data_IF_345773646018
#
_entry.id   IF_345773646018
#
_cell.length_a   1.000
_cell.length_b   1.000
_cell.length_c   1.000
_cell.angle_alpha   90.00
_cell.angle_beta   90.00
_cell.angle_gamma   90.00
#
_symmetry.space_group_name_H-M   'P 1'
#
loop_
_entity.id
_entity.type
_entity.pdbx_description
1 polymer ?
#
# COMPACT_ATOMS: atom_id res chain seq x y z
N UNK A 1 9.66 30.26 -3.62
CA UNK A 1 8.62 29.65 -3.10
C UNK A 1 7.97 28.81 -4.31
N UNK A 2 8.36 27.55 -5.00
CA UNK A 2 7.28 27.03 -5.40
C UNK A 2 6.85 25.86 -5.07
N UNK A 3 5.28 26.64 -4.79
CA UNK A 3 4.10 25.34 -4.37
C UNK A 3 4.36 24.05 -5.19
N UNK A 4 4.67 23.10 -4.58
CA UNK A 4 4.60 21.81 -4.74
C UNK A 4 3.21 21.48 -4.64
N UNK A 5 2.91 21.06 -6.45
CA UNK A 5 1.39 20.41 -5.85
C UNK A 5 1.17 19.79 -5.12
N UNK A 6 0.15 20.18 -4.01
CA UNK A 6 -0.44 18.91 -3.25
C UNK A 6 -1.25 17.72 -4.12
N UNK A 7 -1.72 18.66 -5.11
CA UNK A 7 -2.61 17.60 -6.18
C UNK A 7 -1.34 16.25 -5.99
N UNK A 8 -0.19 16.26 -6.64
CA UNK A 8 0.68 15.35 -7.14
C UNK A 8 0.59 14.63 -5.97
N UNK A 9 0.79 14.40 -4.82
CA UNK A 9 0.85 13.64 -3.61
C UNK A 9 -0.61 12.63 -3.37
N UNK A 10 -2.08 13.78 -3.63
CA UNK A 10 -2.77 13.52 -3.48
C UNK A 10 -3.63 11.76 -4.94
N UNK A 11 -2.90 12.36 -6.10
CA UNK A 11 -3.24 11.29 -7.45
C UNK A 11 -2.51 10.59 -7.36
N UNK A 12 -1.03 10.63 -6.84
CA UNK A 12 -0.45 9.30 -6.50
C UNK A 12 -0.78 8.56 -5.50
N UNK A 13 -1.66 9.02 -4.57
CA UNK A 13 -2.21 8.54 -3.25
C UNK A 13 -3.20 7.36 -3.48
N UNK A 14 -4.09 8.46 -4.26
CA UNK A 14 -5.54 7.52 -4.68
C UNK A 14 -5.20 6.68 -5.69
N UNK A 15 -3.96 6.79 -7.13
CA UNK A 15 -3.35 5.29 -8.05
C UNK A 15 -3.68 4.93 -7.08
N UNK A 16 -2.30 4.48 -5.96
CA UNK A 16 -2.32 3.35 -5.21
C UNK A 16 -3.19 2.62 -4.63
N UNK A 17 -4.27 3.98 -4.12
CA UNK A 17 -4.99 3.10 -3.37
C UNK A 17 -6.18 1.89 -4.60
N UNK A 18 -6.52 2.51 -5.94
CA UNK A 18 -6.92 2.20 -6.66
C UNK A 18 -6.35 0.95 -7.51
N UNK A 19 -4.91 0.75 -7.47
CA UNK A 19 -4.53 -0.63 -8.32
C UNK A 19 -4.58 -1.19 -6.97
N UNK A 20 -4.43 -1.13 -5.71
CA UNK A 20 -4.05 -2.29 -4.29
C UNK A 20 -5.84 -2.90 -4.03
N UNK A 21 -6.60 -1.73 -4.58
CA UNK A 21 -8.41 -2.64 -4.70
C UNK A 21 -8.20 -3.34 -5.44
N UNK A 22 -8.28 -3.02 -6.67
CA UNK A 22 -7.57 -4.20 -8.12
C UNK A 22 -7.32 -5.47 -7.79
N UNK A 23 -5.67 -5.55 -6.91
CA UNK A 23 -5.34 -6.71 -6.25
C UNK A 23 -5.82 -7.41 -5.34
N UNK A 24 -6.67 -6.82 -4.41
CA UNK A 24 -7.30 -7.33 -3.42
C UNK A 24 -8.91 -8.36 -4.30
N UNK A 25 -9.05 -7.28 -5.35
CA UNK A 25 -10.30 -8.21 -5.85
C UNK A 25 -9.86 -9.41 -6.27
N UNK A 26 -8.87 -9.35 -7.33
CA UNK A 26 -8.40 -10.85 -8.06
C UNK A 26 -7.98 -11.77 -7.18
N UNK A 27 -6.96 -11.91 -5.80
CA UNK A 27 -6.88 -11.91 -4.72
C UNK A 27 -8.11 -12.50 -4.57
N UNK A 28 -9.45 -12.21 -4.09
CA UNK A 28 -10.50 -13.07 -3.55
C UNK A 28 -11.00 -13.65 -4.42
N UNK A 29 -10.96 -12.99 -5.70
CA UNK A 29 -11.59 -14.08 -6.68
C UNK A 29 -11.05 -15.52 -7.47
N UNK A 30 -9.74 -15.20 -6.89
CA UNK A 30 -9.02 -16.79 -6.87
C UNK A 30 -9.09 -17.49 -5.45
N UNK A 31 -10.28 -17.20 -4.83
CA UNK A 31 -9.97 -17.96 -3.68
C UNK A 31 -9.53 -17.81 -2.80
N UNK A 32 -9.10 -16.50 -2.27
CA UNK A 32 -8.39 -15.73 -1.54
C UNK A 32 -9.67 -15.05 -0.36
N UNK A 33 -9.58 -15.73 1.77
CA UNK A 33 -10.37 -15.53 2.19
C UNK A 33 -10.67 -13.65 2.14
N UNK A 34 -11.81 -13.43 2.27
CA UNK A 34 -12.02 -11.87 2.47
C UNK A 34 -11.34 -10.96 3.50
N UNK A 35 -10.94 -11.96 4.43
CA UNK A 35 -10.38 -10.84 5.35
C UNK A 35 -8.62 -11.34 5.28
N UNK A 36 -8.30 -12.31 4.61
CA UNK A 36 -6.83 -11.84 3.89
C UNK A 36 -6.68 -10.96 2.70
N UNK A 37 -7.29 -10.86 1.78
CA UNK A 37 -7.89 -9.70 0.80
C UNK A 37 -7.91 -8.23 1.58
N UNK A 38 -8.58 -7.86 2.17
CA UNK A 38 -8.21 -6.85 3.17
C UNK A 38 -7.12 -6.69 4.00
N UNK A 39 -6.74 -7.64 4.53
CA UNK A 39 -4.88 -7.24 4.99
C UNK A 39 -3.71 -6.48 4.21
N UNK A 40 -4.26 -7.42 2.61
CA UNK A 40 -3.08 -7.46 1.82
C UNK A 40 -2.91 -5.91 1.27
N UNK A 41 -4.55 -5.64 1.18
CA UNK A 41 -4.94 -4.21 0.72
C UNK A 41 -4.14 -2.96 1.64
N UNK A 42 -4.56 -3.19 2.96
CA UNK A 42 -4.59 -2.35 4.34
C UNK A 42 -2.70 -2.40 3.76
N UNK A 43 -2.10 -3.52 3.86
CA UNK A 43 -0.86 -3.90 4.25
C UNK A 43 -0.10 -2.87 3.41
N UNK A 44 -0.90 -2.70 1.96
CA UNK A 44 0.07 -2.42 1.03
C UNK A 44 -0.12 -0.43 0.96
N UNK A 45 -1.51 -0.22 1.33
CA UNK A 45 -2.20 0.88 1.56
C UNK A 45 -1.65 1.99 2.74
N UNK A 46 -0.88 1.03 3.44
CA UNK A 46 -0.37 1.74 4.62
C UNK A 46 1.42 1.48 4.34
N UNK A 47 2.06 1.12 3.90
CA UNK A 47 3.07 1.21 2.85
C UNK A 47 3.15 2.26 2.09
N UNK A 48 2.47 2.20 0.94
CA UNK A 48 2.31 3.52 -0.06
C UNK A 48 1.89 5.09 0.85
N UNK A 49 1.44 5.16 2.43
CA UNK A 49 0.99 5.86 2.71
C UNK A 49 2.36 6.66 3.86
N UNK A 50 3.12 5.51 3.93
CA UNK A 50 4.92 6.17 4.74
C UNK A 50 5.35 6.43 3.24
N UNK A 51 5.35 5.44 2.49
CA UNK A 51 6.12 6.35 1.14
C UNK A 51 6.22 7.67 0.88
N UNK A 52 4.67 8.30 0.33
CA UNK A 52 4.41 9.39 0.54
C UNK A 52 4.43 10.29 1.36
N UNK A 53 4.14 10.28 2.59
CA UNK A 53 4.98 10.63 3.85
C UNK A 53 6.31 11.04 4.13
N UNK A 54 7.34 10.54 3.57
CA UNK A 54 8.84 10.99 3.98
C UNK A 54 9.52 11.29 2.79
N UNK A 55 8.55 10.92 1.32
CA UNK A 55 9.53 11.15 -0.16
C UNK A 55 8.84 12.39 -0.76
N UNK A 56 7.48 12.59 -0.48
CA UNK A 56 6.94 14.35 -1.52
C UNK A 56 6.75 15.14 0.03
N UNK A 57 7.84 16.06 -0.67
CA UNK A 57 7.38 17.86 -0.43
C UNK A 57 8.02 18.23 1.30
N UNK A 58 7.54 17.82 2.10
CA UNK A 58 8.09 17.61 3.52
C UNK A 58 7.35 16.71 4.20
N UNK A 59 8.34 15.81 5.45
CA UNK A 59 7.91 14.50 6.07
C UNK A 59 6.72 15.29 7.47
N UNK A 60 5.68 14.35 6.89
CA UNK A 60 4.41 14.47 7.34
C UNK A 60 3.91 13.21 8.71
N UNK A 61 4.22 13.28 9.68
CA UNK A 61 4.73 12.72 10.93
C UNK A 61 2.84 12.05 11.02
N UNK A 62 2.14 12.95 10.42
CA UNK A 62 0.36 12.00 11.15
C UNK A 62 0.38 11.09 9.91
N UNK A 63 0.89 11.88 8.51
CA UNK A 63 0.38 10.76 7.59
C UNK A 63 1.28 9.59 7.35
N UNK A 64 2.76 9.63 7.97
CA UNK A 64 3.53 8.48 8.04
C UNK A 64 2.81 7.67 9.82
N UNK A 65 2.86 7.83 10.48
CA UNK A 65 2.41 7.22 11.75
C UNK A 65 0.10 6.78 11.68
N UNK A 66 -0.11 7.14 11.01
CA UNK A 66 -1.62 6.66 10.08
C UNK A 66 -1.11 5.42 9.06
N UNK A 67 -0.32 5.63 8.35
CA UNK A 67 0.02 4.54 7.28
C UNK A 67 0.78 3.31 8.24
N UNK A 68 1.43 3.60 9.16
CA UNK A 68 1.67 2.11 10.15
C UNK A 68 0.78 1.79 10.68
N UNK A 69 0.20 2.10 11.21
CA UNK A 69 -1.15 1.68 11.95
C UNK A 69 -2.16 1.02 10.62
N UNK A 70 -1.97 1.57 9.38
CA UNK A 70 -2.90 0.79 8.38
C UNK A 70 -2.32 -0.46 8.24
N UNK A 71 -0.97 -0.70 8.21
CA UNK A 71 0.06 -1.67 7.96
C UNK A 71 -0.22 -2.96 8.95
N UNK A 72 -0.21 -1.76 10.07
CA UNK A 72 -0.10 -3.18 11.83
C UNK A 72 -1.16 -4.01 11.49
N UNK A 73 -2.81 -3.60 11.05
CA UNK A 73 -4.42 -3.92 10.73
C UNK A 73 -4.08 -5.14 9.47
N UNK A 74 -3.46 -4.45 8.55
CA UNK A 74 -3.20 -5.27 7.74
C UNK A 74 -2.25 -6.29 7.72
N UNK A 75 -1.18 -6.28 8.35
CA UNK A 75 -0.35 -6.97 8.98
C UNK A 75 -1.05 -8.46 10.30
N UNK A 76 -1.87 -7.55 10.78
CA UNK A 76 -2.48 -8.82 11.87
C UNK A 76 -3.89 -9.06 11.14
N UNK A 77 -4.46 -8.52 10.21
CA UNK A 77 -5.71 -9.79 9.82
C UNK A 77 -5.09 -10.43 9.09
N UNK A 78 -3.89 -10.69 8.19
CA UNK A 78 -2.91 -11.56 7.38
C UNK A 78 -2.62 -12.63 8.54
N UNK A 79 -1.84 -12.36 9.25
CA UNK A 79 -1.46 -12.87 10.88
C UNK A 79 -2.39 -14.23 11.21
N UNK A 80 -3.51 -13.43 11.55
CA UNK A 80 -4.79 -14.13 12.31
C UNK A 80 -5.51 -14.84 11.54
N UNK A 81 -5.85 -15.08 10.36
CA UNK A 81 -6.66 -15.38 9.13
C UNK A 81 -5.59 -16.37 8.26
N UNK A 82 -4.29 -16.63 8.98
CA UNK A 82 -3.18 -17.63 7.76
C UNK A 82 -3.70 -18.82 7.71
N UNK A 83 -3.77 -19.56 6.22
CA UNK A 83 -4.12 -20.87 6.55
C UNK A 83 -2.79 -21.89 5.48
N UNK A 84 -2.38 -22.62 5.33
CA UNK A 84 -1.70 -22.91 4.75
C UNK A 84 -1.73 -23.40 3.38
N UNK A 85 -3.00 -23.71 3.04
CA UNK A 85 -3.45 -23.44 1.67
C UNK A 85 -3.51 -22.18 1.16
N UNK A 86 -3.45 -21.24 1.68
CA UNK A 86 -3.88 -19.99 0.99
C UNK A 86 -2.06 -19.49 0.84
N UNK A 87 -1.28 -19.85 1.47
CA UNK A 87 0.65 -19.43 1.44
C UNK A 87 1.28 -19.10 0.31
N UNK A 88 0.91 -19.55 -0.91
CA UNK A 88 1.10 -18.87 -2.23
C UNK A 88 0.32 -17.94 -2.50
N UNK A 89 -0.51 -17.82 -2.52
CA UNK A 89 -1.39 -16.57 -3.12
C UNK A 89 -1.47 -15.24 -1.93
N UNK A 90 -1.18 -15.32 -0.89
CA UNK A 90 -0.80 -14.36 -0.17
C UNK A 90 0.48 -14.03 -0.42
N UNK A 91 1.28 -15.04 -0.45
CA UNK A 91 3.14 -14.47 -0.53
C UNK A 91 2.71 -13.49 -2.49
N UNK A 92 2.24 -14.06 -3.45
CA UNK A 92 1.76 -13.66 -4.41
C UNK A 92 1.38 -12.32 -4.25
N UNK A 93 0.31 -12.05 -3.48
CA UNK A 93 -0.15 -10.14 -2.62
C UNK A 93 0.88 -9.95 -2.38
N UNK A 94 1.45 -10.05 -1.16
CA UNK A 94 2.49 -9.34 -0.66
C UNK A 94 3.93 -8.75 -1.66
N UNK A 95 4.06 -9.83 -2.52
CA UNK A 95 5.27 -9.26 -3.79
C UNK A 95 4.78 -8.40 -4.59
N UNK A 96 3.25 -8.07 -5.24
CA UNK A 96 2.62 -7.13 -6.09
C UNK A 96 2.74 -6.33 -4.94
N UNK A 97 2.06 -5.98 -3.59
CA UNK A 97 2.13 -5.09 -2.76
C UNK A 97 3.56 -4.28 -2.94
N UNK A 98 4.49 -4.83 -2.51
CA UNK A 98 5.98 -4.16 -2.51
C UNK A 98 6.66 -3.93 -3.64
N UNK A 99 6.02 -4.76 -4.88
CA UNK A 99 6.56 -4.02 -6.64
C UNK A 99 5.53 -2.70 -6.07
N UNK A 100 4.51 -2.79 -5.98
CA UNK A 100 3.25 -1.42 -6.19
C UNK A 100 4.27 -0.20 -5.42
N UNK A 101 4.59 -0.42 -4.48
CA UNK A 101 5.63 0.47 -3.30
C UNK A 101 6.69 0.73 -4.15
N UNK A 102 7.09 0.06 -4.21
CA UNK A 102 8.59 0.10 -5.39
C UNK A 102 8.49 1.14 -6.52
N UNK A 103 7.60 0.91 -7.28
CA UNK A 103 7.21 2.04 -8.28
C UNK A 103 6.72 3.34 -8.09
N UNK A 104 6.05 3.30 -7.16
CA UNK A 104 5.59 4.49 -6.59
C UNK A 104 6.83 5.14 -5.70
N UNK A 105 7.67 4.98 -5.27
CA UNK A 105 8.90 5.15 -4.24
C UNK A 105 9.91 5.91 -6.00
N UNK A 106 9.59 4.67 -6.17
CA UNK A 106 10.79 5.27 -7.83
C UNK A 106 10.21 6.32 -8.46
N UNK A 107 8.53 6.59 -8.88
CA UNK A 107 8.24 7.68 -9.16
C UNK A 107 8.47 8.89 -8.19
N UNK A 108 8.16 8.76 -6.94
CA UNK A 108 8.21 9.87 -6.11
C UNK A 108 10.09 10.53 -6.17
N UNK A 109 10.71 9.95 -6.43
CA UNK A 109 12.16 10.10 -6.26
C UNK A 109 12.23 10.71 -7.74
N UNK A 110 11.97 9.84 -8.63
CA UNK A 110 12.35 10.42 -10.12
C UNK A 110 11.97 11.51 -10.68
N UNK A 111 10.93 12.61 -9.89
CA UNK A 111 10.27 13.73 -9.98
C UNK A 111 11.39 14.46 -9.18
N UNK A 112 12.37 15.55 -10.36
CA UNK A 112 12.89 16.32 -9.83
C UNK A 112 12.09 17.67 -9.06
N UNK A 113 12.55 17.62 -7.27
CA UNK A 113 12.34 18.74 -6.54
C UNK A 113 12.86 20.20 -7.65
#
# INVERSE_FOLDING_TARGET
MYQFNDDTRFHLGWLSALLLLGVAIILGYLGLAPILCLGIFSLGLGLVLIVLAFFVGTVEMVLAGFGVLIAVIGATAIITTFTHAALILVLTGILIVAAIVGIISLLVIRRPT
#
